data_IF_180846525884
#
_entry.id   IF_180846525884
#
_cell.length_a   1.000
_cell.length_b   1.000
_cell.length_c   1.000
_cell.angle_alpha   90.00
_cell.angle_beta   90.00
_cell.angle_gamma   90.00
#
_symmetry.space_group_name_H-M   'P 1'
#
loop_
_entity.id
_entity.type
_entity.pdbx_description
1 polymer ?
#
# COMPACT_ATOMS: atom_id res chain seq x y z
N UNK A 1 0.40 -13.55 12.19
CA UNK A 1 1.54 -12.95 12.01
C UNK A 1 2.79 -12.63 13.70
N UNK A 2 3.78 -13.08 13.67
CA UNK A 2 4.39 -13.07 14.91
C UNK A 2 5.07 -11.63 14.41
N UNK A 3 5.18 -10.79 16.19
CA UNK A 3 6.04 -9.63 16.25
C UNK A 3 6.99 -9.29 15.52
N UNK A 4 7.50 -9.97 15.13
CA UNK A 4 8.98 -10.32 14.00
C UNK A 4 8.63 -10.57 12.44
N UNK A 5 7.56 -10.49 12.66
CA UNK A 5 7.25 -10.73 10.54
C UNK A 5 7.65 -8.93 10.07
N UNK A 6 8.13 -8.67 8.92
CA UNK A 6 7.90 -7.64 8.23
C UNK A 6 6.10 -7.67 7.50
N UNK A 7 5.54 -7.09 7.84
CA UNK A 7 4.08 -6.53 6.92
C UNK A 7 4.23 -6.54 5.82
N UNK A 8 3.16 -7.30 5.12
CA UNK A 8 3.24 -7.13 3.77
C UNK A 8 3.20 -6.01 3.12
N UNK A 9 2.75 -5.05 3.44
CA UNK A 9 2.43 -3.72 2.98
C UNK A 9 4.09 -2.93 2.57
N UNK A 10 4.80 -3.51 3.79
CA UNK A 10 6.39 -3.04 3.95
C UNK A 10 7.43 -4.09 3.03
N UNK A 11 6.73 -5.02 2.21
CA UNK A 11 7.41 -5.73 1.94
C UNK A 11 8.05 -5.61 -0.24
N UNK A 12 8.39 -5.96 -0.60
CA UNK A 12 8.38 -5.70 -1.83
C UNK A 12 7.71 -6.50 -2.75
N UNK A 13 7.05 -6.20 -3.53
CA UNK A 13 6.03 -7.03 -4.33
C UNK A 13 6.40 -7.05 -5.62
N UNK A 14 6.64 -8.17 -6.09
CA UNK A 14 7.49 -9.01 -7.36
C UNK A 14 6.91 -9.87 -7.99
N UNK A 15 6.02 -9.57 -9.08
CA UNK A 15 4.99 -10.06 -9.60
C UNK A 15 5.23 -10.60 -11.12
N UNK A 16 5.24 -12.15 -11.25
CA UNK A 16 5.43 -12.56 -12.38
C UNK A 16 4.38 -12.11 -13.07
N UNK A 17 4.73 -12.21 -14.79
CA UNK A 17 3.57 -11.49 -15.90
C UNK A 17 4.17 -13.04 -16.83
N UNK A 18 3.28 -13.25 -17.88
CA UNK A 18 3.66 -13.79 -19.28
C UNK A 18 2.62 -14.74 -19.66
N UNK A 19 2.39 -15.31 -20.98
CA UNK A 19 1.39 -16.03 -21.33
C UNK A 19 1.53 -17.38 -20.71
N UNK A 20 0.27 -18.01 -20.98
CA UNK A 20 0.13 -19.09 -20.82
C UNK A 20 1.34 -20.43 -21.51
N UNK A 21 1.57 -21.33 -20.35
CA UNK A 21 2.77 -22.43 -20.51
C UNK A 21 4.14 -21.44 -21.15
N UNK A 22 4.41 -20.11 -20.68
CA UNK A 22 5.75 -20.00 -20.68
C UNK A 22 6.66 -20.22 -19.46
N UNK A 23 6.36 -21.06 -18.55
CA UNK A 23 7.06 -21.95 -17.59
C UNK A 23 6.65 -20.71 -16.60
N UNK A 24 5.69 -19.89 -16.07
CA UNK A 24 5.94 -18.38 -15.21
C UNK A 24 5.49 -19.02 -14.05
N UNK A 25 4.77 -20.65 -14.03
CA UNK A 25 4.52 -20.76 -12.16
C UNK A 25 6.13 -21.75 -12.15
N UNK A 26 6.33 -22.49 -12.87
CA UNK A 26 8.09 -23.03 -12.88
C UNK A 26 9.28 -21.95 -12.21
N UNK A 27 9.27 -20.75 -13.14
CA UNK A 27 10.35 -20.26 -12.54
C UNK A 27 9.76 -19.24 -11.49
N UNK A 28 8.55 -18.94 -11.46
CA UNK A 28 8.38 -19.10 -9.26
C UNK A 28 8.63 -19.56 -8.70
N UNK A 29 8.37 -21.29 -8.87
CA UNK A 29 9.08 -22.09 -7.81
C UNK A 29 10.50 -22.52 -7.75
N UNK A 30 11.34 -22.29 -9.06
CA UNK A 30 12.96 -22.07 -9.22
C UNK A 30 12.99 -20.68 -8.57
N UNK A 31 12.82 -19.78 -8.63
CA UNK A 31 13.56 -18.32 -7.93
C UNK A 31 13.09 -18.69 -6.10
N UNK A 32 11.85 -19.39 -5.55
CA UNK A 32 11.58 -19.27 -4.63
C UNK A 32 12.08 -20.68 -4.03
N UNK A 33 12.80 -21.61 -5.10
CA UNK A 33 12.99 -22.72 -4.39
C UNK A 33 11.76 -23.50 -3.17
N UNK A 34 10.76 -23.29 -3.65
CA UNK A 34 9.57 -23.77 -2.80
C UNK A 34 8.46 -23.84 -4.05
N UNK A 35 7.79 -25.09 -3.95
CA UNK A 35 6.46 -25.66 -4.33
C UNK A 35 5.48 -24.39 -4.15
N UNK A 36 5.55 -23.09 -4.60
CA UNK A 36 4.42 -22.01 -4.37
C UNK A 36 3.35 -22.40 -5.23
N UNK A 37 3.29 -22.38 -6.74
CA UNK A 37 2.46 -22.10 -7.50
C UNK A 37 1.90 -24.13 -7.80
N UNK A 38 1.26 -24.27 -8.39
CA UNK A 38 0.39 -25.17 -8.90
C UNK A 38 0.34 -25.65 -10.12
N UNK A 39 1.63 -26.20 -10.68
CA UNK A 39 1.72 -26.29 -12.13
C UNK A 39 0.54 -27.42 -11.92
N UNK A 40 -0.20 -26.85 -13.07
CA UNK A 40 -1.60 -27.54 -13.77
C UNK A 40 -1.26 -27.66 -15.00
N UNK A 41 -1.68 -28.84 -15.59
CA UNK A 41 -1.63 -29.15 -17.74
C UNK A 41 -3.01 -28.69 -17.81
N UNK A 42 -3.89 -28.92 -16.51
CA UNK A 42 -5.80 -28.69 -17.16
C UNK A 42 -5.86 -27.42 -17.42
N UNK A 43 -6.90 -26.97 -18.47
CA UNK A 43 -7.39 -25.79 -18.86
C UNK A 43 -8.05 -25.07 -17.99
N UNK A 44 -7.38 -23.96 -17.23
CA UNK A 44 -8.69 -23.02 -16.62
C UNK A 44 -8.69 -22.94 -14.69
N UNK A 45 -7.56 -23.62 -14.42
CA UNK A 45 -7.40 -23.85 -12.94
C UNK A 45 -7.33 -22.51 -12.23
N UNK A 46 -6.54 -21.60 -12.57
CA UNK A 46 -6.24 -20.09 -11.68
C UNK A 46 -6.52 -18.62 -12.32
N UNK A 47 -7.50 -18.18 -11.69
CA UNK A 47 -7.98 -17.13 -12.48
C UNK A 47 -7.45 -16.03 -11.45
N UNK A 48 -7.66 -16.31 -10.11
CA UNK A 48 -6.67 -15.35 -9.27
C UNK A 48 -4.85 -15.74 -9.14
N UNK A 49 -4.50 -14.48 -8.74
CA UNK A 49 -3.26 -14.18 -8.37
C UNK A 49 -3.09 -14.79 -7.18
N UNK A 50 -1.32 -15.97 -7.01
CA UNK A 50 -0.90 -16.64 -6.15
C UNK A 50 0.05 -15.75 -5.10
N UNK A 51 -0.08 -15.45 -4.28
CA UNK A 51 0.46 -14.17 -3.56
C UNK A 51 0.90 -14.74 -2.40
N UNK A 52 2.41 -14.97 -2.15
CA UNK A 52 3.22 -15.26 -0.79
C UNK A 52 4.48 -14.84 -0.33
N UNK A 53 4.22 -14.54 0.71
CA UNK A 53 5.23 -13.30 1.52
C UNK A 53 6.66 -14.28 1.94
N UNK A 54 7.34 -14.25 2.03
CA UNK A 54 9.05 -14.86 1.83
C UNK A 54 10.30 -14.00 2.14
N UNK A 55 10.73 -14.82 2.33
CA UNK A 55 12.65 -13.71 2.97
C UNK A 55 13.38 -14.40 1.27
N UNK A 56 13.95 -13.68 0.81
CA UNK A 56 14.37 -14.11 -0.80
C UNK A 56 15.73 -13.16 -1.11
N UNK A 57 16.91 -13.63 -0.80
CA UNK A 57 18.18 -13.32 -0.87
C UNK A 57 18.46 -13.12 -2.43
N UNK A 58 19.54 -11.78 -2.14
CA UNK A 58 19.66 -10.88 -1.47
C UNK A 58 18.42 -9.65 -1.35
N UNK A 59 17.38 -10.06 -1.56
CA UNK A 59 16.30 -8.38 -1.44
C UNK A 59 15.68 -8.60 -0.29
N UNK A 60 15.52 -9.94 0.36
CA UNK A 60 15.17 -9.63 2.13
C UNK A 60 14.09 -10.29 1.78
N UNK A 61 12.80 -9.14 2.54
CA UNK A 61 11.05 -10.07 2.93
C UNK A 61 10.42 -8.96 1.36
N UNK A 62 10.07 -10.67 0.84
CA UNK A 62 9.40 -9.85 -0.15
C UNK A 62 7.58 -10.62 -0.39
N UNK A 63 7.22 -10.57 -1.35
CA UNK A 63 5.90 -10.78 -1.65
C UNK A 63 6.07 -11.14 -3.08
N UNK A 64 5.66 -12.29 -3.58
CA UNK A 64 5.98 -13.09 -4.66
C UNK A 64 4.07 -13.36 -5.11
N UNK A 65 4.41 -12.74 -6.10
CA UNK A 65 3.08 -13.10 -7.00
C UNK A 65 2.75 -13.60 -8.35
N UNK A 66 2.35 -14.44 -8.28
CA UNK A 66 2.11 -15.32 -9.81
C UNK A 66 0.91 -15.24 -10.09
N UNK A 67 0.88 -14.45 -11.32
CA UNK A 67 -0.46 -13.76 -11.88
C UNK A 67 -0.78 -15.11 -13.01
N UNK A 68 -2.27 -15.10 -13.15
CA UNK A 68 -2.92 -15.78 -14.49
C UNK A 68 -2.11 -15.65 -15.41
N UNK A 69 -2.12 -16.67 -16.71
CA UNK A 69 -0.74 -16.67 -17.56
C UNK A 69 -2.61 -15.54 -18.65
N UNK A 70 -1.89 -14.88 -19.63
CA UNK A 70 -3.05 -14.27 -20.67
C UNK A 70 -2.66 -15.05 -21.79
N UNK A 71 -3.81 -15.12 -21.63
CA UNK A 71 -3.69 -15.50 -23.49
C UNK A 71 -4.70 -14.70 -24.49
N UNK A 72 -4.08 -15.04 -25.50
CA UNK A 72 -4.53 -13.85 -26.83
C UNK A 72 -6.18 -14.09 -26.90
N UNK A 73 -7.09 -14.71 -26.61
CA UNK A 73 -8.01 -15.33 -27.15
C UNK A 73 -9.57 -14.84 -26.64
N UNK A 74 -10.43 -14.06 -26.39
CA UNK A 74 -12.19 -14.74 -26.39
C UNK A 74 -11.96 -12.87 -24.69
N UNK A 75 -13.36 -13.46 -24.50
CA UNK A 75 -14.45 -12.66 -23.04
C UNK A 75 -13.22 -12.83 -21.79
N UNK A 76 -12.37 -13.98 -21.75
CA UNK A 76 -11.32 -14.79 -20.51
C UNK A 76 -9.92 -13.78 -20.91
N UNK A 77 -9.67 -13.76 -22.01
CA UNK A 77 -8.56 -12.79 -21.95
C UNK A 77 -8.43 -11.32 -21.66
N UNK A 78 -9.50 -10.65 -21.70
CA UNK A 78 -10.14 -9.30 -21.55
C UNK A 78 -10.04 -8.93 -19.92
N UNK A 79 -10.75 -10.06 -19.31
CA UNK A 79 -10.86 -10.42 -17.53
C UNK A 79 -9.51 -10.37 -17.10
N UNK A 80 -8.35 -11.09 -17.63
CA UNK A 80 -7.00 -11.43 -17.34
C UNK A 80 -6.04 -10.23 -17.25
N UNK A 81 -6.58 -9.92 -18.45
CA UNK A 81 -5.49 -8.17 -18.60
C UNK A 81 -5.99 -7.29 -17.78
N UNK A 82 -7.10 -7.40 -17.38
CA UNK A 82 -7.64 -6.67 -15.89
C UNK A 82 -7.00 -6.69 -15.02
N UNK A 83 -7.44 -7.92 -14.35
CA UNK A 83 -6.83 -8.88 -13.32
C UNK A 83 -5.20 -8.42 -13.15
N UNK A 84 -4.24 -8.22 -14.47
CA UNK A 84 -3.27 -8.32 -14.46
C UNK A 84 -2.81 -6.67 -14.06
N UNK A 85 -3.93 -5.64 -14.57
CA UNK A 85 -3.57 -4.39 -14.40
C UNK A 85 -3.62 -4.29 -12.84
N UNK A 86 -4.86 -4.67 -12.03
CA UNK A 86 -5.08 -4.77 -10.80
C UNK A 86 -3.68 -4.83 -9.78
N UNK A 87 -3.28 -6.12 -10.53
CA UNK A 87 -1.73 -6.41 -9.85
C UNK A 87 -0.44 -5.67 -10.15
N UNK A 88 -0.53 -4.91 -11.05
CA UNK A 88 0.35 -3.75 -11.24
C UNK A 88 0.32 -2.62 -10.76
N UNK A 89 -0.83 -2.36 -10.01
CA UNK A 89 -1.10 -1.56 -9.05
C UNK A 89 -0.20 -1.60 -7.74
N UNK A 90 -0.10 -2.52 -7.02
CA UNK A 90 0.56 -2.78 -6.36
C UNK A 90 2.20 -3.30 -6.23
N UNK A 91 2.38 -3.40 -7.69
CA UNK A 91 3.71 -4.84 -8.13
C UNK A 91 5.16 -3.20 -8.05
N UNK A 92 5.82 -3.59 -7.34
CA UNK A 92 7.44 -2.80 -6.97
C UNK A 92 8.02 -3.18 -8.47
N UNK A 93 8.05 -5.00 -8.95
CA UNK A 93 9.12 -5.17 -9.74
C UNK A 93 8.30 -6.25 -10.69
N UNK A 94 8.37 -6.31 -11.69
CA UNK A 94 7.55 -7.05 -12.98
C UNK A 94 8.54 -7.77 -13.32
N UNK A 95 8.22 -9.31 -13.64
CA UNK A 95 9.51 -10.44 -14.09
C UNK A 95 8.23 -10.78 -15.39
N UNK A 96 8.65 -10.25 -16.65
CA UNK A 96 8.08 -10.87 -17.83
C UNK A 96 8.28 -12.16 -18.08
N UNK A 97 8.28 -13.15 -18.04
CA UNK A 97 8.52 -14.69 -18.39
C UNK A 97 8.00 -14.99 -19.62
N UNK A 98 8.91 -14.86 -20.88
CA UNK A 98 8.80 -15.34 -22.18
C UNK A 98 9.11 -16.70 -22.16
N UNK A 99 8.71 -17.53 -23.63
CA UNK A 99 9.32 -18.79 -24.07
C UNK A 99 10.40 -18.58 -24.90
N UNK A 100 11.44 -18.68 -24.03
CA UNK A 100 12.63 -18.70 -24.82
C UNK A 100 12.75 -19.09 -26.50
N UNK A 101 12.37 -20.36 -26.78
CA UNK A 101 12.01 -21.10 -27.98
C UNK A 101 11.33 -20.48 -28.96
N UNK A 102 10.02 -19.40 -28.46
CA UNK A 102 8.79 -18.42 -29.30
C UNK A 102 9.58 -17.15 -30.03
N UNK A 103 10.11 -16.77 -28.44
CA UNK A 103 10.66 -15.44 -28.45
C UNK A 103 9.05 -14.45 -27.73
N UNK A 104 9.72 -13.17 -27.93
CA UNK A 104 8.49 -12.08 -27.57
C UNK A 104 6.89 -12.14 -28.46
N UNK A 105 6.00 -11.98 -28.11
CA UNK A 105 4.65 -12.04 -28.89
C UNK A 105 3.90 -10.19 -28.39
N UNK A 106 3.13 -10.29 -29.43
CA UNK A 106 2.44 -8.70 -29.46
C UNK A 106 2.04 -8.63 -27.70
N UNK A 107 1.75 -9.87 -27.06
CA UNK A 107 0.81 -9.67 -25.79
C UNK A 107 1.45 -9.55 -24.96
N UNK A 108 2.94 -9.70 -25.17
CA UNK A 108 4.51 -9.78 -24.21
C UNK A 108 4.95 -8.14 -24.82
N UNK A 109 4.75 -7.89 -25.47
CA UNK A 109 4.60 -6.60 -25.83
C UNK A 109 3.82 -5.01 -25.06
N UNK A 110 2.81 -5.56 -25.63
CA UNK A 110 1.60 -4.53 -24.41
C UNK A 110 1.86 -4.72 -23.05
N UNK A 111 2.26 -5.99 -22.04
CA UNK A 111 2.63 -5.93 -21.36
C UNK A 111 3.81 -4.96 -21.03
N UNK A 112 5.02 -5.21 -21.76
CA UNK A 112 6.03 -3.91 -21.22
C UNK A 112 5.53 -2.66 -21.50
N UNK A 113 4.74 -2.24 -22.45
CA UNK A 113 4.05 -0.98 -22.85
C UNK A 113 3.28 -0.46 -21.44
N UNK A 114 2.78 -1.41 -20.62
CA UNK A 114 1.78 -1.38 -19.20
C UNK A 114 3.17 -1.10 -18.32
N UNK A 115 3.87 -1.58 -18.09
CA UNK A 115 5.17 -1.68 -17.15
C UNK A 115 5.52 -0.55 -17.62
N UNK A 116 5.65 -0.14 -18.52
CA UNK A 116 6.70 1.79 -19.07
C UNK A 116 5.63 2.65 -18.61
N UNK A 117 4.27 3.03 -18.89
CA UNK A 117 3.44 3.53 -18.48
C UNK A 117 2.98 3.76 -16.92
N UNK A 118 3.07 2.59 -16.20
CA UNK A 118 3.26 3.15 -14.46
C UNK A 118 4.51 3.12 -13.74
N UNK A 119 5.62 3.47 -14.92
CA UNK A 119 6.93 3.54 -14.12
C UNK A 119 7.03 2.43 -13.44
N UNK A 120 6.91 0.64 -13.54
CA UNK A 120 7.47 0.05 -13.06
C UNK A 120 8.83 -0.69 -13.41
N UNK A 121 9.84 -0.61 -12.51
CA UNK A 121 10.75 -1.43 -13.17
C UNK A 121 10.29 -2.71 -13.76
N UNK A 122 11.07 -3.52 -14.84
CA UNK A 122 10.51 -5.18 -14.64
C UNK A 122 12.39 -5.81 -15.69
N UNK A 123 12.10 -6.45 -15.90
CA UNK A 123 13.34 -7.60 -16.10
C UNK A 123 12.24 -8.64 -17.40
N UNK A 124 12.99 -8.89 -18.38
CA UNK A 124 12.43 -9.84 -19.43
C UNK A 124 13.26 -11.17 -19.20
N UNK A 125 12.27 -12.50 -18.71
CA UNK A 125 12.86 -13.58 -18.60
C UNK A 125 12.84 -14.37 -19.85
N UNK A 126 13.51 -15.23 -20.40
CA UNK A 126 13.21 -15.69 -21.53
C UNK A 126 13.79 -17.72 -20.97
N UNK A 127 12.46 -17.82 -20.55
CA UNK A 127 12.80 -19.25 -19.84
C UNK A 127 12.61 -20.47 -20.74
N UNK A 128 12.60 -21.36 -20.71
CA UNK A 128 13.05 -22.90 -21.57
C UNK A 128 14.58 -22.22 -22.07
N UNK A 129 15.48 -21.86 -21.92
CA UNK A 129 16.76 -22.02 -22.07
C UNK A 129 17.57 -23.13 -22.46
N UNK A 130 17.17 -24.31 -21.86
CA UNK A 130 17.27 -25.95 -21.62
C UNK A 130 16.99 -26.36 -23.38
N UNK A 131 15.77 -25.63 -24.05
CA UNK A 131 15.35 -26.40 -25.25
C UNK A 131 16.06 -25.97 -26.61
N UNK A 132 17.31 -24.80 -26.31
CA UNK A 132 17.88 -23.86 -27.03
C UNK A 132 19.45 -24.42 -26.97
N UNK A 133 19.58 -24.60 -28.23
CA UNK A 133 21.51 -25.16 -28.39
C UNK A 133 22.02 -23.55 -28.11
N UNK A 134 21.62 -22.87 -29.00
CA UNK A 134 22.53 -21.34 -28.62
C UNK A 134 22.05 -20.48 -28.48
N UNK A 135 21.44 -19.94 -27.36
CA UNK A 135 20.88 -18.96 -26.54
C UNK A 135 21.46 -17.49 -27.32
N UNK A 136 20.14 -17.15 -28.21
CA UNK A 136 20.73 -15.71 -28.78
C UNK A 136 20.91 -14.47 -27.41
N UNK A 137 21.69 -13.52 -27.76
CA UNK A 137 22.09 -12.48 -27.02
C UNK A 137 21.26 -11.28 -26.98
N UNK A 138 20.00 -10.95 -26.12
CA UNK A 138 19.42 -10.26 -26.04
C UNK A 138 19.38 -9.10 -24.92
N UNK A 139 19.61 -7.93 -26.07
CA UNK A 139 19.97 -6.37 -25.30
C UNK A 139 18.91 -6.25 -23.61
N UNK A 140 17.75 -6.58 -24.50
CA UNK A 140 16.35 -6.69 -23.58
C UNK A 140 16.18 -7.18 -21.99
N UNK A 141 17.01 -8.78 -22.10
CA UNK A 141 16.45 -9.95 -20.90
C UNK A 141 17.79 -10.48 -21.10
N UNK A 142 17.50 -11.89 -20.15
CA UNK A 142 18.17 -13.09 -20.20
C UNK A 142 17.32 -14.14 -20.02
N UNK A 143 17.84 -15.36 -20.67
CA UNK A 143 18.01 -16.59 -21.02
C UNK A 143 18.05 -17.14 -19.59
N UNK A 144 17.10 -18.19 -18.94
CA UNK A 144 16.74 -18.54 -17.54
C UNK A 144 16.48 -20.30 -18.07
N UNK A 145 16.44 -21.25 -17.40
CA UNK A 145 15.84 -22.09 -17.25
C UNK A 145 15.55 -22.79 -16.21
N UNK A 146 13.89 -22.83 -15.51
CA UNK A 146 13.56 -22.91 -14.45
C UNK A 146 13.65 -24.56 -14.42
N UNK A 147 13.60 -25.56 -15.22
CA UNK A 147 13.87 -26.77 -15.23
C UNK A 147 14.94 -27.33 -14.69
N UNK A 148 16.18 -26.79 -14.97
CA UNK A 148 17.38 -27.24 -14.84
C UNK A 148 18.38 -26.13 -14.00
N UNK A 149 17.56 -25.20 -13.54
CA UNK A 149 17.48 -24.29 -12.71
C UNK A 149 19.27 -23.46 -13.07
N UNK A 150 18.71 -22.75 -14.11
CA UNK A 150 20.35 -22.55 -14.67
C UNK A 150 19.50 -20.91 -15.15
N UNK A 151 20.52 -20.08 -14.54
CA UNK A 151 20.19 -17.93 -14.70
C UNK A 151 19.32 -18.15 -13.80
N UNK A 152 18.94 -18.69 -12.85
CA UNK A 152 17.84 -18.24 -11.84
C UNK A 152 18.79 -17.49 -11.26
N UNK A 153 19.91 -17.60 -9.93
CA UNK A 153 20.86 -17.02 -9.48
C UNK A 153 21.33 -15.52 -10.15
N UNK A 154 21.11 -15.21 -11.44
CA UNK A 154 21.36 -13.88 -12.01
C UNK A 154 20.36 -13.53 -12.29
N UNK A 155 18.97 -14.08 -12.29
CA UNK A 155 17.79 -13.07 -12.38
C UNK A 155 17.11 -12.73 -11.24
N UNK A 156 17.50 -13.24 -9.88
CA UNK A 156 17.47 -12.67 -8.76
C UNK A 156 18.59 -11.71 -8.30
N UNK A 157 19.54 -11.60 -9.04
CA UNK A 157 20.64 -10.57 -8.75
C UNK A 157 20.27 -9.10 -9.38
N UNK A 158 19.77 -9.38 -10.58
CA UNK A 158 19.32 -8.48 -11.51
C UNK A 158 17.51 -8.04 -11.03
N UNK A 159 16.73 -8.83 -10.63
CA UNK A 159 15.62 -8.06 -9.63
C UNK A 159 16.17 -7.68 -8.57
N UNK A 160 17.06 -8.05 -7.79
CA UNK A 160 17.64 -7.19 -6.74
C UNK A 160 18.71 -5.52 -7.03
N UNK A 161 19.14 -5.47 -8.75
CA UNK A 161 19.63 -4.17 -8.22
C UNK A 161 18.35 -3.50 -9.20
N UNK A 162 17.48 -3.69 -9.73
CA UNK A 162 16.40 -3.16 -9.88
C UNK A 162 15.77 -2.43 -8.46
N UNK A 163 15.81 -2.74 -7.47
CA UNK A 163 15.20 -2.14 -6.41
C UNK A 163 16.42 -0.88 -5.61
N UNK A 164 17.48 -1.03 -5.90
CA UNK A 164 18.73 0.00 -5.34
C UNK A 164 18.51 1.23 -6.01
N UNK A 165 17.87 1.58 -7.42
CA UNK A 165 17.88 2.92 -7.60
C UNK A 165 16.88 4.13 -7.42
N UNK A 166 15.73 3.63 -6.77
CA UNK A 166 14.68 4.05 -6.28
C UNK A 166 14.02 4.73 -5.14
N UNK A 167 14.71 4.17 -4.03
CA UNK A 167 14.12 4.20 -2.39
C UNK A 167 14.45 5.59 -1.98
N UNK A 168 13.77 6.50 -2.13
CA UNK A 168 13.71 7.49 -1.08
C UNK A 168 13.39 6.78 0.11
N UNK A 169 14.44 6.70 1.10
CA UNK A 169 13.62 6.01 2.41
C UNK A 169 12.94 7.20 3.07
N UNK A 170 11.64 6.63 2.85
CA UNK A 170 10.28 7.52 3.61
C UNK A 170 10.23 7.27 5.01
N UNK A 171 10.64 8.24 5.64
CA UNK A 171 10.16 7.81 7.56
C UNK A 171 9.05 8.44 7.51
N UNK A 172 8.70 7.76 8.56
CA UNK A 172 7.08 8.22 9.49
C UNK A 172 7.15 9.66 9.93
N UNK A 173 8.12 9.01 10.96
CA UNK A 173 7.76 9.94 12.21
C UNK A 173 9.90 10.49 12.92
N UNK A 174 10.54 9.72 12.33
CA UNK A 174 12.20 10.04 12.79
C UNK A 174 12.98 11.17 12.46
N UNK A 175 12.80 11.68 11.50
CA UNK A 175 12.93 13.23 10.89
C UNK A 175 12.23 14.06 12.19
N UNK A 176 11.12 13.76 12.59
CA UNK A 176 10.29 14.80 13.35
C UNK A 176 10.78 15.00 14.93
N UNK A 177 12.19 14.04 15.58
CA UNK A 177 12.21 13.68 16.46
C UNK A 177 13.79 13.70 16.33
N UNK A 178 14.22 13.75 18.10
CA UNK A 178 15.59 13.84 17.96
C UNK A 178 16.25 12.59 19.05
N UNK A 179 17.46 12.17 19.05
CA UNK A 179 17.74 11.12 20.25
C UNK A 179 17.55 12.07 21.69
N UNK A 180 16.85 11.15 22.41
CA UNK A 180 16.76 11.36 24.08
C UNK A 180 15.12 12.02 23.83
N UNK A 181 14.47 12.47 22.62
CA UNK A 181 12.98 12.89 22.78
C UNK A 181 12.14 12.01 23.39
N UNK A 182 11.07 12.57 24.31
CA UNK A 182 10.13 11.67 24.47
C UNK A 182 8.68 11.86 23.43
N UNK A 183 8.45 11.10 23.26
CA UNK A 183 7.21 11.01 22.58
C UNK A 183 6.11 10.65 22.95
N UNK A 184 4.53 10.91 23.16
CA UNK A 184 3.56 10.19 23.52
C UNK A 184 3.12 9.52 22.67
N UNK A 185 2.40 8.28 22.97
CA UNK A 185 1.30 7.59 22.01
C UNK A 185 0.44 7.33 22.72
N UNK A 186 -0.99 7.76 21.54
CA UNK A 186 -2.05 8.20 22.44
C UNK A 186 -3.23 6.94 21.60
N UNK A 187 -3.35 5.52 22.35
CA UNK A 187 -3.73 4.25 21.34
C UNK A 187 -5.33 4.44 22.09
N UNK A 188 -6.57 4.63 21.87
CA UNK A 188 -7.82 4.38 22.60
C UNK A 188 -7.60 3.19 22.15
N UNK A 189 -8.15 1.91 23.62
CA UNK A 189 -8.63 0.92 23.53
C UNK A 189 -10.29 1.10 23.06
N UNK A 190 -10.86 0.75 22.01
CA UNK A 190 -12.18 0.39 21.65
C UNK A 190 -12.40 -1.29 20.89
N UNK A 191 -13.58 -1.21 21.11
CA UNK A 191 -14.03 -2.87 20.70
C UNK A 191 -13.74 -2.90 18.99
N UNK A 192 -13.14 -1.90 18.09
CA UNK A 192 -12.98 -2.47 16.83
C UNK A 192 -10.91 -2.58 16.90
N UNK A 193 -10.35 -2.24 18.22
CA UNK A 193 -8.81 -3.07 18.20
C UNK A 193 -8.88 -4.74 18.47
N UNK A 194 -7.85 -4.71 17.63
CA UNK A 194 -7.90 -6.56 17.92
C UNK A 194 -7.70 -6.70 18.93
N UNK A 195 -8.13 -7.71 20.33
CA UNK A 195 -8.03 -7.66 21.42
C UNK A 195 -6.38 -8.45 21.65
N UNK A 196 -5.71 -7.94 22.53
CA UNK A 196 -4.11 -8.23 22.74
C UNK A 196 -3.59 -7.71 21.60
N UNK A 197 -3.49 -6.49 20.93
CA UNK A 197 -2.42 -6.34 19.59
C UNK A 197 -2.75 -4.80 19.36
N UNK A 198 -1.95 -4.17 18.71
CA UNK A 198 -1.69 -2.72 18.15
C UNK A 198 -1.91 -2.55 16.89
N UNK A 199 -2.64 -1.57 16.28
CA UNK A 199 -2.19 -1.72 14.93
C UNK A 199 -1.15 -1.79 14.28
N UNK A 200 -1.19 -1.80 13.08
CA UNK A 200 0.33 -2.00 12.05
C UNK A 200 0.77 -0.12 12.55
N UNK A 201 -0.02 0.52 11.91
CA UNK A 201 0.83 2.12 12.35
C UNK A 201 1.24 2.13 13.79
N UNK A 202 0.30 1.65 14.94
CA UNK A 202 1.23 2.24 16.00
C UNK A 202 2.82 1.39 15.88
N UNK A 203 2.45 0.11 15.81
CA UNK A 203 4.33 -0.75 15.84
C UNK A 203 4.90 -0.09 14.92
N UNK A 204 4.97 0.64 14.01
CA UNK A 204 5.84 0.95 12.75
C UNK A 204 5.94 2.33 13.53
N UNK A 205 5.57 2.79 13.68
CA UNK A 205 5.62 4.55 14.85
C UNK A 205 6.76 4.23 16.23
N UNK A 206 6.10 3.16 17.00
CA UNK A 206 7.23 2.86 18.23
C UNK A 206 8.54 2.16 17.52
N UNK A 207 8.51 1.51 16.56
CA UNK A 207 9.58 0.83 16.56
C UNK A 207 10.41 2.11 15.71
N UNK A 208 10.26 3.12 14.81
CA UNK A 208 11.02 3.94 14.24
C UNK A 208 11.05 5.21 15.24
N UNK A 209 10.41 5.52 15.99
CA UNK A 209 11.06 6.28 17.54
C UNK A 209 11.81 5.88 18.28
N UNK A 210 11.75 4.31 19.26
CA UNK A 210 13.20 3.47 19.48
C UNK A 210 14.42 3.17 18.35
N UNK A 211 14.12 3.50 17.27
CA UNK A 211 15.33 3.17 16.36
C UNK A 211 15.84 4.62 15.89
N UNK A 212 15.47 5.65 16.46
CA UNK A 212 16.18 7.16 16.57
C UNK A 212 16.35 8.31 17.68
N UNK A 213 16.59 6.78 18.37
CA UNK A 213 17.05 7.27 20.37
C UNK A 213 16.43 7.54 20.99
N UNK A 214 14.99 7.90 20.47
CA UNK A 214 14.15 8.33 21.48
C UNK A 214 12.99 7.54 22.24
N UNK A 215 12.40 8.52 23.13
CA UNK A 215 11.39 7.64 24.09
C UNK A 215 10.35 7.49 23.95
N UNK A 216 9.78 6.06 23.97
CA UNK A 216 8.01 6.05 23.26
C UNK A 216 7.58 5.68 24.77
N UNK A 217 6.84 6.01 25.24
CA UNK A 217 5.38 6.49 26.04
C UNK A 217 3.93 6.14 25.19
N UNK A 218 3.62 5.22 25.61
CA UNK A 218 2.11 4.20 25.36
C UNK A 218 1.29 4.75 26.38
N UNK A 219 0.17 5.33 26.17
CA UNK A 219 -1.10 5.61 26.63
C UNK A 219 -2.07 5.52 26.01
N UNK A 220 -3.40 5.25 27.19
CA UNK A 220 -4.86 5.35 26.48
C UNK A 220 -5.02 6.86 26.79
N UNK A 221 -5.91 7.10 25.91
CA UNK A 221 -7.05 8.24 25.28
C UNK A 221 -7.48 9.08 27.09
N UNK A 222 -8.01 8.06 28.17
CA UNK A 222 -8.38 8.38 28.97
C UNK A 222 -7.16 8.74 29.95
N UNK A 223 -6.56 7.81 30.05
CA UNK A 223 -5.05 8.40 31.47
C UNK A 223 -4.15 9.49 30.18
N UNK A 224 -4.12 10.49 29.05
CA UNK A 224 -3.08 11.27 28.53
C UNK A 224 -2.99 12.13 29.72
N UNK A 225 -3.90 12.52 30.14
CA UNK A 225 -3.41 13.91 30.56
C UNK A 225 -2.46 13.53 31.87
N UNK A 226 -3.10 12.33 32.75
CA UNK A 226 -2.48 11.91 33.75
C UNK A 226 -0.57 11.32 33.23
N UNK A 227 -0.97 11.05 32.28
CA UNK A 227 0.62 10.73 31.43
C UNK A 227 1.17 12.27 31.70
N UNK A 228 0.46 12.80 30.82
CA UNK A 228 1.55 14.08 30.68
C UNK A 228 1.95 14.83 31.83
N UNK A 229 1.16 14.86 32.94
CA UNK A 229 1.38 14.99 34.35
C UNK A 229 2.61 14.31 35.07
N UNK A 230 2.85 13.32 34.72
CA UNK A 230 4.01 12.41 35.42
C UNK A 230 5.18 12.63 34.37
N UNK A 231 5.28 13.05 33.45
CA UNK A 231 6.37 13.32 32.84
C UNK A 231 7.54 14.36 33.06
N UNK A 232 8.83 13.81 33.81
CA UNK A 232 9.60 15.18 34.10
C UNK A 232 9.73 15.91 33.10
N UNK A 233 9.90 15.99 31.70
CA UNK A 233 10.01 16.54 30.75
C UNK A 233 9.14 16.82 29.42
N UNK A 234 8.87 18.03 29.17
CA UNK A 234 7.29 17.80 27.74
C UNK A 234 7.96 16.91 26.75
N UNK A 235 6.86 15.92 26.04
CA UNK A 235 7.15 15.79 25.13
C UNK A 235 7.41 16.28 24.10
N UNK A 236 8.41 16.16 22.59
CA UNK A 236 8.52 16.44 21.78
C UNK A 236 7.42 16.81 20.53
N UNK A 237 6.65 15.42 20.75
CA UNK A 237 5.66 15.11 20.35
C UNK A 237 4.48 13.98 20.53
N UNK A 238 3.30 14.45 20.19
CA UNK A 238 2.22 13.26 20.76
C UNK A 238 1.80 13.33 19.51
N UNK A 239 1.44 11.59 19.13
CA UNK A 239 0.92 10.99 17.98
C UNK A 239 -0.38 10.09 18.67
N UNK A 240 -1.71 10.64 17.77
CA UNK A 240 -3.00 9.96 18.74
C UNK A 240 -3.26 9.54 17.27
N UNK A 241 -4.51 8.71 17.53
CA UNK A 241 -5.44 8.07 16.69
C UNK A 241 -6.67 8.75 15.89
N UNK A 242 -6.62 9.23 14.74
CA UNK A 242 -7.72 10.37 14.45
C UNK A 242 -9.32 10.20 14.79
N UNK A 243 -9.60 9.14 16.29
CA UNK A 243 -11.02 9.22 16.58
C UNK A 243 -10.30 9.89 17.90
N UNK A 244 -9.73 10.11 18.58
CA UNK A 244 -9.77 10.20 20.01
C UNK A 244 -8.89 12.11 19.61
N UNK A 245 -8.86 12.20 18.20
CA UNK A 245 -7.90 13.75 17.87
C UNK A 245 -8.34 14.63 18.48
N UNK A 246 -9.46 14.65 18.36
CA UNK A 246 -10.46 16.08 18.79
C UNK A 246 -10.24 15.92 20.33
N UNK A 247 -9.88 15.41 21.30
CA UNK A 247 -10.12 15.52 22.78
C UNK A 247 -8.83 15.63 22.81
N UNK A 248 -7.64 14.83 22.08
CA UNK A 248 -6.83 15.06 22.79
C UNK A 248 -5.62 16.16 22.48
N UNK A 249 -6.24 16.97 21.27
CA UNK A 249 -5.92 18.24 21.04
C UNK A 249 -6.09 19.40 21.79
N UNK A 250 -7.74 19.14 22.46
CA UNK A 250 -7.99 20.20 23.84
C UNK A 250 -6.77 20.07 25.14
N UNK A 251 -6.68 18.71 25.28
CA UNK A 251 -5.79 18.25 25.95
C UNK A 251 -4.19 18.79 26.35
N UNK A 252 -3.77 18.71 24.69
CA UNK A 252 -2.26 18.97 24.18
C UNK A 252 -1.80 20.33 24.42
N UNK A 253 -0.74 20.83 25.37
CA UNK A 253 -0.90 22.08 25.56
C UNK A 253 0.07 22.92 23.86
N UNK A 254 -0.20 23.87 23.82
CA UNK A 254 -0.04 24.37 22.31
C UNK A 254 1.30 24.42 22.18
N UNK A 255 2.40 24.05 22.86
CA UNK A 255 3.94 24.21 22.83
C UNK A 255 4.75 22.94 22.35
N UNK A 256 3.58 21.56 22.33
CA UNK A 256 3.64 20.66 22.21
C UNK A 256 3.28 20.24 20.80
N UNK A 257 3.96 19.76 19.78
CA UNK A 257 3.25 19.06 18.35
C UNK A 257 2.31 18.09 18.67
N UNK A 258 1.24 18.07 17.91
CA UNK A 258 0.47 17.03 17.46
C UNK A 258 0.17 16.32 16.58
N UNK A 259 0.24 15.23 15.88
CA UNK A 259 -0.33 14.71 14.85
C UNK A 259 -1.02 13.57 14.93
N UNK A 260 -1.26 12.91 13.82
CA UNK A 260 -2.07 11.43 14.16
C UNK A 260 -1.57 10.11 13.21
N UNK A 261 -1.49 8.85 13.85
CA UNK A 261 -1.13 8.04 12.58
C UNK A 261 -1.67 7.94 11.61
N UNK A 262 -3.03 8.39 10.98
CA UNK A 262 -3.23 8.51 9.56
C UNK A 262 -2.53 9.47 8.71
N UNK A 263 -2.39 10.79 9.38
CA UNK A 263 -1.32 11.63 9.24
C UNK A 263 0.63 11.34 8.65
N UNK A 264 0.68 10.39 9.49
CA UNK A 264 1.95 9.84 9.20
C UNK A 264 2.06 8.95 8.13
N UNK A 265 0.89 8.34 8.34
CA UNK A 265 1.02 6.98 7.04
C UNK A 265 0.46 7.95 5.95
N UNK A 266 -0.10 9.08 6.17
CA UNK A 266 -0.18 9.62 4.54
C UNK A 266 1.45 10.12 3.97
N UNK A 267 1.94 10.67 4.66
CA UNK A 267 2.90 11.48 4.43
C UNK A 267 4.10 9.96 4.08
N UNK A 268 4.27 9.19 4.92
CA UNK A 268 4.67 8.00 4.62
C UNK A 268 4.38 7.20 3.18
N UNK A 269 3.18 7.58 3.00
CA UNK A 269 2.75 6.80 1.66
C UNK A 269 2.78 7.96 0.55
N UNK A 270 3.06 9.19 0.89
CA UNK A 270 3.63 10.19 -0.47
C UNK A 270 2.63 10.46 -0.72
N UNK A 271 1.25 10.68 -0.20
CA UNK A 271 0.12 11.25 -0.63
C UNK A 271 -0.16 12.15 0.13
N UNK A 272 0.30 12.80 1.47
CA UNK A 272 -0.06 14.00 2.30
C UNK A 272 -0.81 14.90 1.41
N UNK A 273 0.18 15.79 0.37
CA UNK A 273 -0.08 16.84 0.33
C UNK A 273 -1.53 16.78 -0.60
N UNK A 274 -1.45 16.33 -1.92
CA UNK A 274 -2.63 15.58 -2.08
C UNK A 274 -4.23 15.53 -1.05
N UNK A 275 -3.81 14.87 -0.34
CA UNK A 275 -5.36 14.46 0.63
C UNK A 275 -5.04 15.72 1.25
N UNK A 276 -4.40 16.62 1.65
CA UNK A 276 -4.63 17.60 2.42
C UNK A 276 -5.40 18.61 1.06
N UNK A 277 -4.98 18.86 0.27
CA UNK A 277 -5.90 19.49 -0.34
C UNK A 277 -7.23 19.18 -1.21
N UNK A 278 -7.14 17.69 -1.28
CA UNK A 278 -8.39 17.09 -1.53
C UNK A 278 -9.39 17.40 -0.15
N UNK A 279 -9.40 17.32 1.12
CA UNK A 279 -9.90 17.70 2.05
C UNK A 279 -10.92 19.06 1.97
N UNK A 280 -10.16 19.70 1.04
CA UNK A 280 -11.16 21.42 0.89
C UNK A 280 -12.17 21.31 -0.14
N UNK A 281 -12.34 19.84 -0.84
CA UNK A 281 -13.01 19.38 -1.56
C UNK A 281 -14.87 18.98 -0.96
N UNK A 282 -14.10 19.21 0.42
CA UNK A 282 -15.78 19.22 2.08
C UNK A 282 -16.98 19.53 2.01
N UNK A 283 -16.03 21.41 1.75
CA UNK A 283 -16.70 22.51 1.50
C UNK A 283 -17.28 22.71 0.35
N UNK A 284 -17.27 21.81 -0.86
CA UNK A 284 -18.02 22.29 -1.84
C UNK A 284 -19.47 21.10 -2.27
N UNK A 285 -19.34 20.26 -1.33
CA UNK A 285 -20.25 18.97 -1.31
C UNK A 285 -21.92 19.19 -1.57
N UNK A 286 -22.60 19.43 -2.11
CA UNK A 286 -23.92 19.68 -2.70
C UNK A 286 -24.68 18.43 -2.02
N UNK A 287 -26.06 18.50 -1.86
CA UNK A 287 -26.94 17.22 -1.56
C UNK A 287 -27.14 16.29 -2.72
N UNK A 288 -26.74 15.24 -2.87
CA UNK A 288 -26.89 14.09 -3.86
C UNK A 288 -25.91 13.97 -4.10
N UNK A 289 -24.62 14.37 -4.01
CA UNK A 289 -22.73 14.25 -4.21
C UNK A 289 -22.98 12.56 -3.78
N UNK A 290 -22.12 12.07 -4.52
CA UNK A 290 -21.97 10.59 -3.94
C UNK A 290 -20.04 11.15 -3.53
N UNK A 291 -20.04 10.44 -2.39
CA UNK A 291 -18.85 10.55 -1.86
C UNK A 291 -17.97 8.82 -1.96
N UNK A 292 -17.15 8.87 -2.41
CA UNK A 292 -16.51 6.80 -2.12
C UNK A 292 -15.53 7.04 -0.92
N UNK A 293 -15.78 5.79 0.03
CA UNK A 293 -15.09 5.87 1.39
C UNK A 293 -14.23 4.48 0.62
N UNK A 294 -13.46 4.49 0.21
CA UNK A 294 -12.13 3.56 0.38
C UNK A 294 -11.10 2.91 1.73
N UNK A 295 -11.56 1.50 1.59
CA UNK A 295 -10.30 1.23 2.36
C UNK A 295 -9.45 -0.01 2.07
N UNK A 296 -8.42 -0.16 2.28
CA UNK A 296 -7.57 -1.08 1.70
C UNK A 296 -7.22 -2.45 2.43
N UNK A 297 -8.12 -2.59 3.39
CA UNK A 297 -8.41 -3.87 4.07
C UNK A 297 -9.45 -4.35 3.85
N UNK A 298 -9.93 -5.85 4.54
CA UNK A 298 -11.12 -6.25 4.65
C UNK A 298 -11.46 -6.99 5.76
N UNK A 299 -11.36 -6.12 6.73
CA UNK A 299 -11.20 -6.11 8.53
C UNK A 299 -13.07 -6.60 8.07
N UNK A 300 -13.20 -7.20 9.42
CA UNK A 300 -14.92 -7.40 9.65
C UNK A 300 -15.60 -6.22 10.09
N UNK A 301 -16.33 -5.82 9.60
CA UNK A 301 -16.84 -4.48 9.74
C UNK A 301 -18.00 -4.61 11.39
N UNK A 302 -17.31 -3.54 12.09
CA UNK A 302 -18.42 -3.68 13.76
C UNK A 302 -19.21 -2.29 13.60
N UNK A 303 -20.55 -2.80 14.36
CA UNK A 303 -21.37 -1.57 14.33
C UNK A 303 -21.24 -0.31 14.47
N UNK A 304 -19.69 0.69 14.88
CA UNK A 304 -19.33 1.63 14.86
C UNK A 304 -17.84 2.06 14.08
N UNK A 305 -17.86 1.04 13.35
CA UNK A 305 -16.98 1.18 12.11
C UNK A 305 -16.16 2.77 11.76
N UNK A 306 -15.41 3.15 11.66
CA UNK A 306 -15.06 4.69 11.32
C UNK A 306 -15.35 5.17 10.12
N UNK A 307 -15.33 4.06 8.80
CA UNK A 307 -15.47 3.94 7.74
C UNK A 307 -17.07 4.10 7.05
N UNK A 308 -17.39 3.25 7.61
CA UNK A 308 -19.06 3.27 7.52
C UNK A 308 -19.84 3.69 8.01
N UNK A 309 -19.80 3.96 9.24
CA UNK A 309 -20.63 4.40 10.70
C UNK A 309 -20.06 6.34 10.84
N UNK A 310 -18.67 6.35 11.51
CA UNK A 310 -18.28 7.40 11.85
C UNK A 310 -18.50 8.37 10.83
N UNK A 311 -17.58 8.31 9.87
CA UNK A 311 -16.69 9.16 8.98
C UNK A 311 -18.37 9.73 7.93
N UNK A 312 -19.22 8.77 7.59
CA UNK A 312 -20.34 8.85 7.18
C UNK A 312 -21.47 9.94 7.94
N UNK A 313 -21.26 9.93 9.39
CA UNK A 313 -22.07 10.31 10.27
C UNK A 313 -21.48 12.59 10.06
N UNK A 314 -20.13 11.91 10.47
CA UNK A 314 -19.48 13.31 10.65
C UNK A 314 -19.47 14.05 9.10
N UNK A 315 -19.22 13.51 7.93
CA UNK A 315 -19.69 14.34 6.86
C UNK A 315 -20.87 15.08 6.73
N UNK A 316 -22.26 14.36 7.05
CA UNK A 316 -23.03 14.94 6.93
C UNK A 316 -23.81 16.02 7.93
N UNK A 317 -23.02 15.71 9.04
CA UNK A 317 -23.30 16.83 10.00
C UNK A 317 -22.62 18.32 9.67
N UNK A 318 -21.11 18.19 9.69
CA UNK A 318 -20.20 18.95 8.99
C UNK A 318 -20.83 20.15 8.20
N UNK A 319 -21.48 18.72 6.27
CA UNK A 319 -22.04 19.72 5.76
C UNK A 319 -23.09 20.39 5.73
N UNK A 320 -24.07 19.48 6.20
CA UNK A 320 -25.42 20.01 6.43
C UNK A 320 -26.07 19.22 5.43
N UNK A 321 -25.93 18.54 4.38
CA UNK A 321 -26.37 18.08 3.26
C UNK A 321 -25.99 16.63 3.13
N UNK A 322 -27.25 15.99 2.10
CA UNK A 322 -27.82 14.84 2.07
C UNK A 322 -26.68 13.98 0.99
N UNK A 323 -25.92 13.65 1.28
CA UNK A 323 -24.56 12.58 0.45
C UNK A 323 -24.46 11.45 0.96
N UNK A 324 -24.26 10.99 -0.27
CA UNK A 324 -24.52 9.81 -0.81
C UNK A 324 -23.12 8.95 -0.61
N UNK A 325 -23.06 8.20 -0.45
CA UNK A 325 -22.00 7.21 0.48
C UNK A 325 -22.10 5.80 -0.14
N UNK A 326 -20.76 5.65 -1.04
CA UNK A 326 -20.15 3.96 -2.11
C UNK A 326 -19.33 3.78 -0.92
N UNK A 327 -19.35 2.66 -0.60
CA UNK A 327 -17.51 2.06 -0.06
C UNK A 327 -16.76 1.04 -0.86
N UNK A 328 -15.64 1.07 -1.05
CA UNK A 328 -15.15 -0.31 -1.01
C UNK A 328 -13.84 -1.08 -0.39
N UNK A 329 -13.24 -2.11 -0.58
CA UNK A 329 -12.48 -2.58 0.29
C UNK A 329 -11.42 -3.37 0.12
N UNK A 330 -10.36 -3.71 0.72
CA UNK A 330 -9.71 -4.46 0.27
C UNK A 330 -9.01 -4.35 -1.13
N UNK A 331 -8.94 -5.08 -2.26
CA UNK A 331 -8.26 -4.17 -3.57
C UNK A 331 -9.35 -3.82 -4.62
N UNK A 332 -10.37 -4.00 -4.13
CA UNK A 332 -11.84 -3.70 -4.75
C UNK A 332 -11.69 -2.06 -4.69
N UNK A 333 -10.79 -1.51 -5.78
CA UNK A 333 -11.37 0.19 -5.89
C UNK A 333 -11.64 0.00 -7.24
N UNK A 334 -12.70 1.32 -7.40
CA UNK A 334 -13.33 1.16 -8.12
C UNK A 334 -12.36 1.81 -9.64
N UNK A 335 -12.90 1.32 -11.01
CA UNK A 335 -12.26 2.05 -12.49
C UNK A 335 -13.16 3.10 -12.67
N UNK A 336 -14.31 3.74 -12.27
CA UNK A 336 -15.27 4.58 -13.02
C UNK A 336 -15.24 5.59 -11.69
N UNK A 337 -14.29 6.29 -11.58
CA UNK A 337 -14.52 7.32 -10.46
C UNK A 337 -15.38 8.65 -10.97
N UNK A 338 -15.63 9.08 -11.98
CA UNK A 338 -15.83 10.59 -12.55
C UNK A 338 -17.06 10.59 -11.59
N UNK A 339 -18.12 9.75 -11.17
CA UNK A 339 -19.35 10.09 -10.38
C UNK A 339 -19.31 10.26 -9.10
N UNK A 340 -17.73 10.40 -8.61
CA UNK A 340 -18.16 11.02 -6.99
C UNK A 340 -17.16 11.96 -7.16
N UNK A 341 -17.62 12.72 -5.99
CA UNK A 341 -17.37 13.80 -6.30
C UNK A 341 -15.98 13.80 -5.00
N UNK A 342 -15.16 12.98 -4.05
CA UNK A 342 -14.37 12.95 -3.54
C UNK A 342 -14.52 11.44 -3.30
N UNK A 343 -13.21 11.55 -2.84
CA UNK A 343 -12.36 10.14 -2.80
C UNK A 343 -11.99 10.14 -1.01
N UNK A 344 -12.77 9.25 0.04
CA UNK A 344 -11.98 9.61 1.40
C UNK A 344 -11.40 7.89 1.40
N UNK A 345 -10.05 7.87 1.13
CA UNK A 345 -9.13 7.05 1.88
C UNK A 345 -8.91 6.71 2.94
N UNK A 346 -9.17 5.14 3.32
CA UNK A 346 -8.32 4.48 4.91
C UNK A 346 -6.90 5.23 4.60
N UNK A 347 -5.95 4.67 6.20
CA UNK A 347 -4.82 4.96 6.29
C UNK A 347 -3.39 4.38 5.71
N UNK A 348 -4.54 3.38 4.88
CA UNK A 348 -3.84 2.10 3.74
C UNK A 348 -2.73 1.40 4.15
N UNK A 349 -2.60 0.82 5.46
CA UNK A 349 -1.71 0.10 6.46
C UNK A 349 -1.73 -1.26 6.10
N UNK A 350 -2.42 -1.89 5.36
CA UNK A 350 -2.30 -2.85 4.47
C UNK A 350 -2.14 -3.23 3.58
N UNK A 351 -1.80 -1.90 2.64
CA UNK A 351 -1.36 -1.88 1.24
C UNK A 351 -0.71 -0.97 0.93
N UNK A 352 0.46 -1.91 -0.12
CA UNK A 352 1.78 -0.95 -0.09
C UNK A 352 2.09 0.69 -0.82
N UNK A 353 2.66 1.17 -0.29
CA UNK A 353 3.36 2.68 -1.27
C UNK A 353 2.52 2.62 -2.91
N UNK A 354 2.71 1.74 -3.84
CA UNK A 354 2.36 1.83 -5.17
C UNK A 354 1.25 1.77 -4.94
N UNK A 355 0.10 1.17 -4.89
CA UNK A 355 -1.19 0.18 -4.79
C UNK A 355 -1.76 1.91 -4.00
N UNK A 356 -1.05 2.51 -3.08
CA UNK A 356 -2.06 3.74 -2.46
C UNK A 356 -1.74 4.84 -3.93
N UNK A 357 -0.85 5.03 -4.00
CA UNK A 357 0.04 5.78 -4.99
C UNK A 357 -1.25 5.96 -6.71
N UNK A 358 -1.39 4.47 -7.03
CA UNK A 358 -2.41 4.00 -7.94
C UNK A 358 -3.72 5.08 -7.43
N UNK A 359 -4.22 3.96 -6.30
CA UNK A 359 -5.51 4.83 -5.89
C UNK A 359 -5.74 6.35 -5.96
N UNK A 360 -4.65 7.09 -5.65
CA UNK A 360 -4.46 8.72 -5.38
C UNK A 360 -4.70 9.13 -6.94
N UNK A 361 -3.76 8.49 -8.35
CA UNK A 361 -3.15 8.55 -9.43
C UNK A 361 -4.58 8.69 -10.32
N UNK A 362 -5.15 7.03 -10.22
CA UNK A 362 -7.10 7.09 -10.74
C UNK A 362 -7.61 7.79 -10.06
N UNK A 363 -7.75 8.70 -8.75
CA UNK A 363 -8.63 9.76 -8.41
C UNK A 363 -8.53 11.01 -9.52
N UNK A 364 -6.75 11.43 -8.92
CA UNK A 364 -6.15 12.89 -9.98
C UNK A 364 -6.72 12.99 -11.14
N UNK A 365 -6.74 11.71 -12.52
CA UNK A 365 -6.76 11.40 -13.55
C UNK A 365 -8.42 11.69 -14.09
N UNK A 366 -8.69 11.45 -13.09
CA UNK A 366 -10.62 11.52 -13.28
C UNK A 366 -11.09 12.98 -12.32
N UNK A 367 -10.12 13.36 -12.67
CA UNK A 367 -10.35 15.02 -11.58
C UNK A 367 -11.63 14.91 -10.24
N UNK A 368 -11.20 13.72 -9.37
CA UNK A 368 -12.21 13.81 -8.43
C UNK A 368 -10.86 13.83 -6.87
N UNK A 369 -11.46 15.27 -6.33
CA UNK A 369 -10.15 15.28 -5.19
C UNK A 369 -10.14 13.66 -4.64
N UNK A 370 -8.65 13.37 -3.77
CA UNK A 370 -8.47 12.78 -3.13
C UNK A 370 -8.16 12.97 -1.62
N UNK A 371 -8.18 12.39 -0.82
CA UNK A 371 -8.30 12.71 0.59
C UNK A 371 -8.09 11.51 1.57
N UNK A 372 -7.84 11.44 3.11
CA UNK A 372 -8.17 10.57 3.73
C UNK A 372 -8.65 10.32 5.16
N UNK A 373 -8.73 9.65 5.63
CA UNK A 373 -9.57 9.43 6.99
C UNK A 373 -9.22 10.58 7.91
N UNK A 374 -8.04 10.24 8.43
CA UNK A 374 -7.31 11.57 9.22
C UNK A 374 -7.54 12.70 8.93
N UNK A 375 -7.34 13.05 7.73
CA UNK A 375 -6.79 14.41 7.16
C UNK A 375 -8.61 14.84 7.35
N UNK A 376 -9.28 14.43 6.46
CA UNK A 376 -10.74 14.35 6.62
C UNK A 376 -11.29 14.72 8.11
N UNK A 377 -11.37 14.29 8.71
CA UNK A 377 -11.91 14.29 10.32
C UNK A 377 -11.03 14.96 10.65
N UNK A 378 -9.66 15.66 11.06
CA UNK A 378 -8.90 16.71 11.69
C UNK A 378 -9.68 17.72 10.61
N UNK A 379 -9.57 17.71 9.62
CA UNK A 379 -10.46 19.14 8.94
C UNK A 379 -11.89 19.51 8.94
N UNK A 380 -12.98 18.38 9.27
CA UNK A 380 -14.05 19.06 9.64
C UNK A 380 -14.10 19.16 11.15
N UNK A 381 -13.01 18.71 11.91
CA UNK A 381 -12.80 19.46 13.38
C UNK A 381 -12.25 20.84 13.36
N UNK A 382 -11.91 21.36 12.24
CA UNK A 382 -11.14 22.91 12.49
C UNK A 382 -9.89 22.43 13.20
N UNK A 383 -8.97 20.97 12.87
CA UNK A 383 -7.96 21.19 14.11
C UNK A 383 -6.59 21.02 12.74
N UNK A 384 -7.04 20.85 11.62
CA UNK A 384 -5.82 20.35 10.57
C UNK A 384 -5.13 21.48 10.40
N UNK A 385 -5.48 22.91 10.59
CA UNK A 385 -4.32 23.64 10.86
C UNK A 385 -3.50 23.91 11.71
N UNK A 386 -3.59 23.32 13.06
CA UNK A 386 -3.00 23.32 14.26
C UNK A 386 -2.24 22.21 14.18
N UNK A 387 -2.14 20.57 13.32
CA UNK A 387 -1.66 19.43 13.83
C UNK A 387 -0.80 19.11 12.82
N UNK A 388 -0.06 19.97 12.81
CA UNK A 388 0.61 20.01 10.94
C UNK A 388 2.52 20.18 10.87
N UNK A 389 2.60 19.09 10.26
CA UNK A 389 3.86 19.28 9.70
C UNK A 389 3.62 19.73 8.09
N UNK A 390 2.65 20.06 7.46
CA UNK A 390 2.04 20.39 6.62
C UNK A 390 3.04 21.45 5.74
N UNK A 391 3.08 22.12 6.84
CA UNK A 391 4.11 23.93 6.51
C UNK A 391 5.90 23.65 6.40
N UNK A 392 6.27 22.39 6.66
CA UNK A 392 7.97 22.11 6.36
C UNK A 392 7.76 21.58 4.78
N UNK A 393 7.08 21.26 3.90
CA UNK A 393 7.43 20.85 2.79
C UNK A 393 7.49 21.43 1.69
#
# INVERSE_FOLDING_TARGET
>A
MGLNDTPLAERVHIAFFGKRNAGKSSLVNAVTGQNLSVVSDIKGTTTDPVMKAMELLPLGPVVIIDTPGIDDEGSLGEMRIEKARQVLDGTDIAVLVVDGSMGKTAADSELINLFEQKNIPYVVAYNKADLLKNPPHTGDGMFVSAEQNTGVFELKERIANLLKSDREQRTLCSDLISAGDTVVLVVPIDKAAPKGRIILPQQMAIREILDSGAIAVVTRDSEFEQTLNSLAQKPSLVITDSQAFAVIAKLTPKDIRLTSFSILMARYKGVLDTAAKGAKAIDSLCDGDTVLISEGCTHHRQCDDIGTVKLPRLLRKYTGKDIKIETSSGRDFPTELAKYKLVIHCGGCMLNEKEVDSRRQKAENAGVPFTNYGIAISYMRGIFNGSLFVNKI
#
